data_IF_149401595582
#
_entry.id   IF_149401595582
#
_cell.length_a   1.000
_cell.length_b   1.000
_cell.length_c   1.000
_cell.angle_alpha   90.00
_cell.angle_beta   90.00
_cell.angle_gamma   90.00
#
_symmetry.space_group_name_H-M   'P 1'
#
loop_
_entity.id
_entity.type
_entity.pdbx_description
1 polymer ?
#
# COMPACT_ATOMS: atom_id res chain seq x y z
N UNK A 1 22.54 53.65 11.35
CA UNK A 1 22.35 52.64 9.72
C UNK A 1 20.87 52.10 9.98
N UNK A 2 20.12 53.35 9.39
CA UNK A 2 18.35 53.16 9.81
C UNK A 2 17.98 52.61 8.67
N UNK A 3 18.60 53.01 7.34
CA UNK A 3 17.32 51.91 5.85
C UNK A 3 18.70 51.27 5.17
N UNK A 4 19.60 50.50 6.24
CA UNK A 4 20.30 49.25 5.25
C UNK A 4 19.95 48.68 4.68
N UNK A 5 18.48 48.17 4.97
CA UNK A 5 18.22 46.62 4.23
C UNK A 5 16.84 47.31 3.65
N UNK A 6 16.27 48.84 2.98
CA UNK A 6 15.31 49.46 2.52
C UNK A 6 15.53 48.73 1.58
N UNK A 7 14.34 48.27 1.03
CA UNK A 7 14.09 47.93 -0.65
C UNK A 7 14.57 46.39 -1.17
N UNK A 8 15.44 46.02 -0.13
CA UNK A 8 15.59 44.15 -0.21
C UNK A 8 14.77 43.03 -0.42
N UNK A 9 13.87 43.45 -1.05
CA UNK A 9 12.51 42.30 -1.02
C UNK A 9 13.33 41.14 -1.56
N UNK A 10 14.24 41.33 -2.73
CA UNK A 10 14.45 40.28 -3.07
C UNK A 10 15.80 39.49 -2.25
N UNK A 11 16.32 39.81 -1.09
CA UNK A 11 17.74 39.12 -0.18
C UNK A 11 16.65 37.97 0.26
N UNK A 12 17.36 36.84 -0.16
CA UNK A 12 17.26 36.06 -0.07
C UNK A 12 18.56 34.84 1.37
N UNK A 13 19.09 35.62 1.56
CA UNK A 13 20.69 35.16 2.40
C UNK A 13 21.02 36.57 2.85
N UNK A 14 21.17 36.63 4.41
CA UNK A 14 21.86 37.47 5.42
C UNK A 14 22.91 37.18 6.38
N UNK A 15 24.62 37.48 5.87
CA UNK A 15 25.17 36.78 7.06
C UNK A 15 24.97 37.85 8.01
N UNK A 16 25.20 37.87 9.04
CA UNK A 16 25.31 39.16 9.63
C UNK A 16 26.29 39.27 11.11
N UNK A 17 27.06 39.98 11.14
CA UNK A 17 28.34 40.61 12.45
C UNK A 17 27.45 40.01 13.99
N UNK A 18 27.03 39.64 14.71
CA UNK A 18 26.80 39.77 16.21
C UNK A 18 26.93 41.05 16.61
N UNK A 19 27.72 41.76 16.16
CA UNK A 19 27.46 43.12 16.76
C UNK A 19 26.22 44.08 16.09
N UNK A 20 25.96 43.40 14.93
CA UNK A 20 24.34 44.03 14.33
C UNK A 20 23.41 44.09 15.25
N UNK A 21 23.27 45.26 16.23
CA UNK A 21 22.09 45.35 17.05
C UNK A 21 20.80 45.21 16.31
N UNK A 22 20.20 45.81 15.06
CA UNK A 22 18.89 45.65 14.32
C UNK A 22 19.01 45.42 13.13
N UNK A 23 17.70 45.12 12.74
CA UNK A 23 17.76 44.46 11.22
C UNK A 23 16.86 45.34 10.41
N UNK A 24 16.97 46.81 10.79
CA UNK A 24 15.77 47.75 10.80
C UNK A 24 15.57 47.65 8.97
N UNK A 25 14.03 47.84 8.12
CA UNK A 25 14.15 47.64 7.10
C UNK A 25 13.98 46.10 6.33
N UNK A 26 14.85 45.17 6.84
CA UNK A 26 14.67 44.14 6.46
C UNK A 26 13.43 43.51 6.43
N UNK A 27 13.25 42.84 5.10
CA UNK A 27 11.46 42.05 4.94
C UNK A 27 10.94 41.47 6.57
N UNK A 28 9.41 41.72 6.77
CA UNK A 28 9.00 40.93 8.04
C UNK A 28 8.67 40.05 7.23
N UNK A 29 9.34 39.00 7.40
CA UNK A 29 8.46 37.60 6.85
C UNK A 29 9.53 36.52 7.55
N UNK A 30 9.50 35.15 7.14
CA UNK A 30 9.62 34.22 8.19
C UNK A 30 11.27 33.95 7.77
N UNK A 31 12.23 33.99 8.14
CA UNK A 31 13.62 33.58 8.05
C UNK A 31 14.29 32.49 9.36
N UNK A 32 15.36 31.70 8.66
CA UNK A 32 15.97 31.03 9.99
C UNK A 32 17.20 30.76 9.60
N UNK A 33 17.93 30.59 10.84
CA UNK A 33 19.24 29.71 10.92
C UNK A 33 19.29 28.46 10.30
N UNK A 34 20.13 28.41 9.34
CA UNK A 34 20.76 26.93 9.16
C UNK A 34 21.77 26.18 9.71
N UNK A 35 22.19 26.58 9.97
CA UNK A 35 23.41 25.92 10.89
C UNK A 35 22.69 25.54 12.35
N UNK A 36 21.72 26.15 12.94
CA UNK A 36 21.55 25.86 14.57
C UNK A 36 19.46 25.19 14.16
N UNK A 37 19.32 25.14 12.90
CA UNK A 37 17.89 24.31 12.37
C UNK A 37 17.22 25.46 12.87
N UNK A 38 16.57 27.03 13.35
CA UNK A 38 16.08 27.71 14.44
C UNK A 38 15.22 28.50 13.04
N UNK A 39 13.74 28.55 13.30
CA UNK A 39 13.18 29.33 12.50
C UNK A 39 12.73 30.77 13.53
N UNK A 40 12.42 31.39 12.32
CA UNK A 40 11.46 32.93 13.05
C UNK A 40 10.76 33.48 12.26
N UNK A 41 9.28 33.47 12.61
CA UNK A 41 8.33 33.81 11.83
C UNK A 41 8.22 34.88 11.52
N UNK A 42 8.84 36.45 12.25
CA UNK A 42 9.00 37.33 11.87
C UNK A 42 10.49 37.85 12.12
N UNK A 43 10.68 39.35 11.73
CA UNK A 43 11.91 39.99 12.06
C UNK A 43 11.62 40.24 13.88
N UNK A 44 10.55 40.38 14.39
CA UNK A 44 11.08 40.63 15.86
C UNK A 44 11.72 39.14 17.01
N UNK A 45 10.98 37.67 16.28
CA UNK A 45 11.92 36.90 16.35
C UNK A 45 13.49 36.42 16.36
N UNK A 46 13.71 37.06 14.89
CA UNK A 46 14.68 37.04 14.27
C UNK A 46 15.98 38.06 15.05
N UNK A 47 15.62 38.98 15.09
CA UNK A 47 16.48 39.86 16.35
C UNK A 47 16.93 39.54 17.61
N UNK A 48 15.53 39.10 18.21
CA UNK A 48 15.58 38.49 19.57
C UNK A 48 16.57 37.96 19.56
N UNK A 49 16.31 36.48 18.44
CA UNK A 49 17.46 35.13 18.96
C UNK A 49 18.92 36.01 18.74
N UNK A 50 19.33 37.07 17.36
CA UNK A 50 20.87 37.37 16.90
C UNK A 50 21.27 38.03 18.08
N UNK A 51 20.61 38.65 18.82
CA UNK A 51 21.38 39.43 20.13
C UNK A 51 22.00 38.33 20.72
N UNK A 52 21.42 37.59 21.43
CA UNK A 52 22.05 36.14 21.70
C UNK A 52 23.60 35.84 21.10
N UNK A 53 23.88 35.82 20.07
CA UNK A 53 24.95 35.31 19.34
C UNK A 53 26.10 36.18 19.85
N UNK A 54 27.24 34.73 19.73
CA UNK A 54 28.52 35.46 19.87
C UNK A 54 29.43 35.32 18.62
N UNK A 55 28.68 35.08 17.65
CA UNK A 55 29.61 34.78 16.19
C UNK A 55 29.10 35.38 15.14
N UNK A 56 29.41 35.79 14.33
CA UNK A 56 28.60 35.92 12.80
C UNK A 56 27.56 34.55 12.32
N UNK A 57 26.40 34.65 12.28
CA UNK A 57 25.36 34.22 11.75
C UNK A 57 24.39 34.41 10.54
N UNK A 58 24.63 33.07 9.69
CA UNK A 58 23.97 33.37 8.35
C UNK A 58 22.57 32.88 8.76
N UNK A 59 21.56 33.91 7.94
CA UNK A 59 20.02 33.51 7.83
C UNK A 59 19.48 33.76 6.59
N UNK A 60 18.46 32.31 6.47
CA UNK A 60 17.75 32.39 5.08
C UNK A 60 16.44 32.53 4.95
N UNK A 61 16.26 33.54 4.26
CA UNK A 61 14.67 33.79 3.87
C UNK A 61 13.89 32.37 3.74
N UNK A 62 13.13 32.39 4.29
CA UNK A 62 11.75 31.28 4.20
C UNK A 62 11.27 30.35 5.72
N UNK A 63 10.77 29.25 5.59
CA UNK A 63 10.40 28.46 6.91
C UNK A 63 10.60 27.09 6.16
N UNK A 64 10.98 26.73 7.76
CA UNK A 64 10.79 25.06 7.91
C UNK A 64 9.45 24.21 7.13
N UNK A 65 9.54 23.05 6.34
CA UNK A 65 7.94 22.46 6.23
C UNK A 65 8.45 21.26 6.89
N UNK A 66 7.48 20.62 7.36
CA UNK A 66 7.30 19.23 7.69
C UNK A 66 6.20 18.56 6.54
N UNK A 67 6.67 17.41 6.52
CA UNK A 67 6.65 16.29 5.79
C UNK A 67 6.04 15.19 6.86
N UNK A 68 4.69 14.66 7.56
CA UNK A 68 4.33 13.94 8.05
C UNK A 68 3.96 12.44 6.73
N UNK A 69 4.58 11.46 7.23
CA UNK A 69 4.20 10.30 6.14
C UNK A 69 3.12 9.43 7.53
N UNK A 70 2.15 9.19 7.42
CA UNK A 70 1.44 8.20 8.18
C UNK A 70 1.31 6.84 7.25
N UNK A 71 2.06 5.72 7.85
CA UNK A 71 2.03 4.48 7.56
C UNK A 71 0.88 4.00 7.56
N UNK A 72 -0.61 4.41 8.01
CA UNK A 72 -1.82 3.62 7.86
C UNK A 72 -1.51 1.67 8.17
N UNK A 73 -1.38 1.90 9.27
CA UNK A 73 -0.87 0.53 10.14
C UNK A 73 -0.06 -0.44 9.42
N UNK A 74 1.10 0.37 8.60
CA UNK A 74 2.13 -0.09 8.18
C UNK A 74 3.50 0.04 9.07
N UNK A 75 5.10 0.12 9.02
CA UNK A 75 5.85 0.16 9.71
C UNK A 75 6.87 0.81 8.40
N UNK A 76 7.76 1.35 8.95
CA UNK A 76 9.30 1.62 8.51
C UNK A 76 10.04 0.95 8.99
N UNK A 77 11.51 0.99 8.25
CA UNK A 77 12.51 0.42 8.40
C UNK A 77 12.85 0.37 10.32
N UNK A 78 12.41 2.02 11.05
CA UNK A 78 12.51 1.87 12.12
C UNK A 78 11.36 1.16 12.84
N UNK A 79 10.55 0.59 12.43
CA UNK A 79 9.30 -0.59 13.56
C UNK A 79 8.57 1.45 13.74
N UNK A 80 8.84 2.68 13.74
CA UNK A 80 7.69 3.50 13.43
C UNK A 80 6.61 3.97 12.62
N UNK A 81 5.47 3.75 12.86
CA UNK A 81 4.28 4.16 12.06
C UNK A 81 3.91 5.42 11.78
N UNK A 82 4.67 6.13 12.18
CA UNK A 82 5.29 8.01 11.06
C UNK A 82 6.58 8.07 11.04
N UNK A 83 6.60 8.99 9.85
CA UNK A 83 8.07 9.21 9.56
C UNK A 83 7.93 10.91 9.14
N UNK A 84 8.66 11.75 10.05
CA UNK A 84 8.61 13.26 9.74
C UNK A 84 9.73 13.55 8.93
N UNK A 85 9.77 14.17 7.81
CA UNK A 85 11.00 15.21 6.91
C UNK A 85 10.86 16.64 7.25
N UNK A 86 11.84 17.09 7.51
CA UNK A 86 11.94 18.45 7.28
C UNK A 86 12.32 19.52 6.23
N UNK A 87 11.97 19.67 5.37
CA UNK A 87 12.89 20.70 4.32
C UNK A 87 12.81 22.06 4.59
N UNK A 88 13.38 22.87 3.63
CA UNK A 88 13.08 24.49 3.12
C UNK A 88 12.01 24.55 1.87
N UNK A 89 11.00 25.62 1.92
CA UNK A 89 10.31 25.70 0.93
C UNK A 89 11.09 25.70 -0.41
N UNK A 90 10.68 25.05 -1.35
CA UNK A 90 11.57 24.66 -2.72
C UNK A 90 12.38 23.32 -2.98
N UNK A 91 12.80 23.01 -1.64
CA UNK A 91 13.42 21.44 -1.70
C UNK A 91 12.45 20.30 -2.06
N UNK A 92 12.92 19.17 -2.70
CA UNK A 92 12.24 18.10 -3.04
C UNK A 92 12.49 17.25 -1.61
N UNK A 93 10.95 16.79 -1.29
CA UNK A 93 10.62 15.55 -0.82
C UNK A 93 11.18 14.25 -0.69
N UNK A 94 11.96 13.62 0.11
CA UNK A 94 12.41 12.02 -0.21
C UNK A 94 11.11 10.94 0.09
N UNK A 95 10.73 10.03 -0.86
CA UNK A 95 10.07 8.94 -0.70
C UNK A 95 10.36 7.68 0.06
N UNK A 96 9.99 7.51 1.06
CA UNK A 96 10.24 6.59 2.18
C UNK A 96 9.27 5.61 1.91
N UNK A 97 9.21 4.55 1.62
CA UNK A 97 8.23 3.30 1.06
C UNK A 97 8.40 2.60 2.41
N UNK A 98 7.21 2.39 3.35
CA UNK A 98 6.54 1.45 4.12
C UNK A 98 6.39 0.01 3.99
N UNK A 99 6.58 -0.70 5.20
CA UNK A 99 6.19 -2.14 4.85
C UNK A 99 4.98 -2.51 5.64
N UNK A 100 3.73 -3.09 4.88
CA UNK A 100 2.72 -3.94 5.86
C UNK A 100 2.26 -5.14 5.13
N UNK A 101 2.31 -6.23 6.58
CA UNK A 101 2.35 -7.75 6.56
C UNK A 101 1.06 -7.94 5.58
N UNK A 102 1.28 -8.97 4.51
CA UNK A 102 -0.07 -9.47 3.55
C UNK A 102 -0.45 -7.83 2.47
N UNK A 103 0.17 -6.90 2.68
CA UNK A 103 -0.28 -5.48 2.00
C UNK A 103 1.10 -5.07 0.59
N UNK A 104 0.51 -5.11 -0.21
CA UNK A 104 1.18 -4.04 -1.16
C UNK A 104 0.95 -2.52 -1.03
N UNK A 105 1.95 -1.93 -1.26
CA UNK A 105 1.75 -0.59 -1.11
C UNK A 105 1.64 -0.08 -2.77
N UNK A 106 0.48 1.04 -2.73
CA UNK A 106 -0.10 1.72 -3.74
C UNK A 106 0.19 2.86 -3.72
N UNK A 107 1.31 3.78 -2.96
CA UNK A 107 1.27 5.09 -2.91
C UNK A 107 1.06 6.12 -2.05
N UNK A 108 1.40 6.81 -1.90
CA UNK A 108 1.32 7.82 -0.95
C UNK A 108 -0.01 9.28 -1.55
N UNK A 109 -0.52 9.48 -0.44
CA UNK A 109 -2.02 10.09 -0.80
C UNK A 109 -2.12 11.50 0.35
N UNK A 110 -2.62 12.48 -0.52
CA UNK A 110 -2.76 13.61 0.44
C UNK A 110 -4.04 13.36 1.64
N UNK A 111 -4.90 12.66 1.25
CA UNK A 111 -6.50 12.11 1.92
C UNK A 111 -6.66 10.82 2.12
N UNK A 112 -7.13 10.56 3.15
CA UNK A 112 -7.73 9.40 3.39
C UNK A 112 -8.32 8.73 2.79
N UNK A 113 -9.19 9.08 2.13
CA UNK A 113 -10.08 8.33 1.20
C UNK A 113 -9.56 8.07 -0.65
N UNK A 114 -8.15 8.44 -0.13
CA UNK A 114 -6.92 7.67 -1.41
C UNK A 114 -7.69 8.80 -2.22
N UNK A 115 -8.09 9.91 -2.93
CA UNK A 115 -7.96 10.12 -3.59
C UNK A 115 -7.26 11.38 -4.79
N UNK A 116 -6.46 11.66 -4.29
CA UNK A 116 -4.84 12.75 -4.23
C UNK A 116 -4.15 11.84 -4.13
N UNK A 117 -3.27 11.46 -5.30
CA UNK A 117 -2.04 10.72 -5.08
C UNK A 117 -1.22 11.72 -4.68
N UNK A 118 -0.26 11.94 -3.82
CA UNK A 118 0.95 12.56 -3.62
C UNK A 118 2.02 12.70 -4.47
N UNK A 119 2.53 13.88 -5.02
CA UNK A 119 3.70 14.11 -6.19
C UNK A 119 4.95 14.40 -5.48
N UNK A 120 5.90 13.60 -5.34
CA UNK A 120 6.94 13.94 -5.20
C UNK A 120 7.68 14.74 -5.77
N UNK A 121 7.70 14.82 -7.36
CA UNK A 121 8.50 15.47 -8.06
C UNK A 121 8.33 16.67 -8.17
N UNK A 122 7.24 17.37 -6.82
CA UNK A 122 7.29 18.74 -6.72
C UNK A 122 7.61 19.60 -5.21
N UNK A 123 8.47 20.51 -5.90
CA UNK A 123 9.11 20.97 -4.01
C UNK A 123 8.01 21.26 -3.41
N UNK A 124 8.67 21.29 -2.43
CA UNK A 124 7.94 21.58 -1.22
C UNK A 124 7.74 22.98 -0.70
N UNK A 125 6.38 23.39 -1.14
CA UNK A 125 5.16 24.75 -0.73
C UNK A 125 4.79 24.72 0.61
N UNK A 126 4.07 23.31 1.26
CA UNK A 126 3.56 23.58 3.09
C UNK A 126 4.01 22.59 3.42
N UNK A 127 3.61 22.93 4.95
CA UNK A 127 3.74 21.32 5.53
C UNK A 127 2.36 20.51 5.39
N UNK A 128 2.93 19.80 5.11
CA UNK A 128 1.48 18.43 4.99
C UNK A 128 1.62 17.38 5.85
N UNK A 129 0.81 16.14 5.51
CA UNK A 129 0.52 15.05 5.92
C UNK A 129 0.00 14.03 5.03
N UNK A 130 0.93 12.87 4.33
CA UNK A 130 0.40 12.03 3.30
C UNK A 130 0.28 10.86 4.24
N UNK A 131 -0.74 9.72 3.43
CA UNK A 131 -1.26 8.52 3.93
C UNK A 131 -1.06 7.33 3.08
N UNK A 132 -0.44 6.66 3.50
CA UNK A 132 -0.33 5.36 2.75
C UNK A 132 -1.13 4.40 2.11
N UNK A 133 -1.65 4.19 1.11
CA UNK A 133 -2.76 3.48 0.59
C UNK A 133 -1.91 1.99 0.71
N UNK A 134 -2.65 0.97 0.85
CA UNK A 134 -2.50 -0.17 1.13
C UNK A 134 -3.68 -1.37 0.34
N UNK A 135 -3.30 -1.82 -0.60
CA UNK A 135 -4.07 -3.34 -1.48
C UNK A 135 -3.61 -4.50 -1.18
N UNK A 136 -4.18 -5.56 -0.50
CA UNK A 136 -3.65 -6.36 -0.65
C UNK A 136 -2.98 -7.61 -1.27
N UNK A 137 -2.27 -8.30 -0.92
CA UNK A 137 -1.01 -8.77 -2.11
C UNK A 137 -1.71 -9.73 -2.99
N UNK A 138 -3.01 -10.40 -2.74
CA UNK A 138 -3.47 -11.14 -3.97
C UNK A 138 -5.63 -10.80 -3.36
N UNK A 139 -5.70 -11.38 -4.77
CA UNK A 139 -7.21 -11.40 -4.86
C UNK A 139 -7.63 -12.72 -5.34
N UNK A 140 -8.43 -13.50 -4.92
CA UNK A 140 -8.88 -15.14 -5.53
C UNK A 140 -10.64 -14.56 -5.12
N UNK A 141 -11.09 -15.07 -6.77
CA UNK A 141 -12.54 -15.10 -6.84
C UNK A 141 -12.76 -16.52 -6.79
N UNK A 142 -14.20 -16.73 -6.02
CA UNK A 142 -14.35 -18.40 -6.39
C UNK A 142 -16.14 -18.35 -6.26
N UNK A 143 -17.02 -18.80 -6.77
CA UNK A 143 -18.17 -19.00 -6.74
C UNK A 143 -18.78 -19.70 -5.54
N UNK A 144 -19.63 -19.22 -5.06
CA UNK A 144 -20.06 -19.88 -3.29
C UNK A 144 -21.12 -20.48 -3.73
N UNK A 145 -21.31 -20.81 -4.66
CA UNK A 145 -22.45 -22.07 -5.30
C UNK A 145 -22.32 -22.28 -6.83
N UNK A 146 -22.37 -23.22 -7.24
CA UNK A 146 -23.00 -23.69 -8.49
C UNK A 146 -23.96 -24.79 -8.69
N UNK A 147 -25.01 -24.66 -9.93
CA UNK A 147 -25.77 -25.45 -10.25
C UNK A 147 -24.98 -26.73 -11.42
N UNK A 148 -25.33 -28.31 -10.81
CA UNK A 148 -25.41 -28.91 -11.68
C UNK A 148 -26.60 -29.64 -12.23
N UNK A 149 -26.90 -29.09 -13.41
CA UNK A 149 -27.68 -29.50 -13.63
C UNK A 149 -28.01 -30.17 -15.49
N UNK A 150 -26.54 -29.96 -15.83
CA UNK A 150 -25.52 -30.06 -16.82
C UNK A 150 -24.49 -30.30 -16.52
N UNK A 151 -23.44 -30.26 -17.30
CA UNK A 151 -22.57 -30.13 -16.94
C UNK A 151 -21.92 -29.04 -16.68
N UNK A 152 -20.61 -28.75 -15.61
CA UNK A 152 -21.42 -26.83 -14.78
C UNK A 152 -19.55 -26.78 -14.97
N UNK A 153 -19.10 -25.58 -15.00
CA UNK A 153 -17.78 -25.06 -15.03
C UNK A 153 -17.39 -24.16 -13.76
N UNK A 154 -16.61 -24.52 -12.96
CA UNK A 154 -16.68 -23.10 -11.83
C UNK A 154 -15.09 -22.51 -12.14
N UNK A 155 -14.94 -21.26 -12.26
CA UNK A 155 -14.56 -20.53 -12.63
C UNK A 155 -13.54 -19.85 -11.09
N UNK A 156 -11.92 -20.25 -11.47
CA UNK A 156 -11.44 -19.56 -10.46
C UNK A 156 -10.96 -18.44 -10.72
N UNK A 157 -10.46 -17.36 -10.42
CA UNK A 157 -9.78 -15.69 -10.83
C UNK A 157 -9.20 -15.32 -9.69
N UNK A 158 -8.10 -15.28 -10.22
CA UNK A 158 -7.08 -15.03 -9.50
C UNK A 158 -6.10 -13.15 -9.60
N UNK A 159 -5.82 -12.45 -8.65
CA UNK A 159 -4.74 -11.67 -8.72
C UNK A 159 -4.17 -11.23 -7.69
N UNK A 160 -2.44 -11.50 -8.52
CA UNK A 160 -1.00 -11.82 -7.83
C UNK A 160 -0.91 -9.93 -7.59
N UNK A 161 -0.20 -9.36 -6.48
CA UNK A 161 0.52 -8.09 -6.62
C UNK A 161 1.53 -7.95 -5.65
N UNK A 162 2.20 -9.57 -5.54
CA UNK A 162 3.02 -9.63 -4.46
C UNK A 162 4.11 -10.10 -5.11
N UNK A 163 5.37 -10.18 -4.06
CA UNK A 163 6.67 -11.35 -4.94
C UNK A 163 6.43 -12.62 -4.32
N UNK A 164 5.42 -13.07 -3.93
CA UNK A 164 5.46 -14.31 -3.45
C UNK A 164 4.53 -15.42 -5.24
N UNK A 165 4.68 -16.58 -4.81
CA UNK A 165 3.62 -16.90 -6.07
C UNK A 165 1.74 -17.34 -5.00
N UNK A 166 1.51 -17.28 -5.78
CA UNK A 166 -0.06 -17.68 -5.30
C UNK A 166 -0.68 -18.84 -5.88
N UNK A 167 -0.83 -19.63 -5.20
CA UNK A 167 -1.85 -20.87 -5.82
C UNK A 167 -3.37 -21.80 -5.09
N UNK A 168 -4.03 -21.88 -5.90
CA UNK A 168 -5.40 -22.03 -5.80
C UNK A 168 -5.55 -22.98 -5.99
N UNK A 169 -6.12 -24.20 -4.82
CA UNK A 169 -5.89 -25.56 -4.97
C UNK A 169 -6.98 -26.43 -4.22
N UNK A 170 -7.18 -27.50 -4.57
CA UNK A 170 -8.29 -27.86 -3.65
C UNK A 170 -7.78 -28.65 -2.60
N UNK A 171 -8.87 -28.54 -0.94
CA UNK A 171 -8.43 -29.18 0.12
C UNK A 171 -9.13 -30.44 0.71
N UNK A 172 -8.24 -31.32 0.07
CA UNK A 172 -8.42 -32.82 0.08
C UNK A 172 -9.15 -33.35 2.00
N UNK A 173 -8.12 -32.88 2.59
CA UNK A 173 -8.79 -32.98 3.90
C UNK A 173 -9.89 -32.26 4.17
N UNK A 174 -10.36 -31.66 3.55
CA UNK A 174 -11.88 -31.22 4.22
C UNK A 174 -13.07 -30.96 2.89
N UNK A 175 -12.45 -31.39 1.70
CA UNK A 175 -13.27 -31.59 0.83
C UNK A 175 -13.78 -33.23 0.66
N UNK A 176 -14.59 -33.61 0.09
CA UNK A 176 -15.19 -34.84 -0.17
C UNK A 176 -15.11 -35.35 -1.00
N UNK A 177 -13.73 -35.84 -1.72
CA UNK A 177 -13.21 -36.20 -2.58
C UNK A 177 -12.41 -37.71 -2.72
N UNK A 178 -12.89 -38.39 -3.32
CA UNK A 178 -12.46 -39.70 -3.69
C UNK A 178 -10.86 -39.18 -4.22
N UNK A 179 -9.77 -40.26 -4.21
CA UNK A 179 -8.48 -40.95 -4.74
C UNK A 179 -8.55 -40.28 -6.36
N UNK A 180 -9.55 -40.38 -7.43
CA UNK A 180 -9.70 -40.08 -8.38
C UNK A 180 -10.09 -38.90 -9.31
N UNK A 181 -10.41 -38.21 -8.06
CA UNK A 181 -10.96 -36.55 -8.27
C UNK A 181 -12.36 -36.88 -8.65
N UNK A 182 -12.70 -37.34 -7.94
CA UNK A 182 -14.75 -37.51 -8.16
C UNK A 182 -15.15 -37.16 -6.81
N UNK A 183 -15.95 -35.67 -7.02
CA UNK A 183 -16.94 -35.07 -5.72
C UNK A 183 -17.73 -36.17 -5.36
N UNK A 184 -18.07 -36.30 -3.99
CA UNK A 184 -19.12 -37.05 -3.59
C UNK A 184 -20.27 -35.93 -3.06
N UNK A 185 -21.48 -36.15 -3.99
CA UNK A 185 -22.86 -35.61 -4.24
C UNK A 185 -23.90 -36.70 -3.14
N UNK A 186 -24.74 -35.71 -2.06
CA UNK A 186 -25.28 -36.86 -1.13
C UNK A 186 -27.29 -36.11 -1.65
N UNK A 187 -26.95 -37.32 -1.50
CA UNK A 187 -29.06 -36.71 -1.77
C UNK A 187 -29.54 -35.96 -0.30
N UNK A 188 -30.02 -34.84 -0.69
CA UNK A 188 -30.80 -34.04 0.69
C UNK A 188 -31.77 -34.61 1.75
N UNK A 189 -33.16 -35.57 0.79
CA UNK A 189 -34.31 -36.63 0.83
C UNK A 189 -33.58 -38.11 2.03
N UNK A 190 -32.34 -38.37 1.53
CA UNK A 190 -32.13 -39.65 2.24
C UNK A 190 -30.12 -39.61 1.64
N UNK A 191 -29.75 -38.97 3.18
CA UNK A 191 -27.91 -39.17 2.88
C UNK A 191 -27.60 -40.15 2.93
N UNK A 192 -28.27 -41.62 2.81
CA UNK A 192 -27.45 -42.73 2.86
C UNK A 192 -27.34 -43.23 1.17
N UNK A 193 -28.00 -42.18 -0.15
CA UNK A 193 -27.75 -42.17 -1.35
C UNK A 193 -27.19 -41.23 -1.53
N UNK A 194 -25.90 -41.69 -2.22
CA UNK A 194 -24.45 -41.18 -2.96
C UNK A 194 -24.21 -41.02 -4.19
N UNK A 195 -23.75 -40.17 -5.04
CA UNK A 195 -23.54 -40.39 -6.09
C UNK A 195 -22.01 -39.62 -6.36
N UNK A 196 -21.18 -39.89 -7.25
CA UNK A 196 -19.86 -39.34 -7.98
C UNK A 196 -19.59 -38.43 -8.87
N UNK A 197 -19.21 -37.22 -8.76
CA UNK A 197 -19.25 -36.19 -9.94
C UNK A 197 -18.16 -36.04 -10.15
N UNK A 198 -17.56 -36.55 -11.51
CA UNK A 198 -15.71 -36.40 -11.96
C UNK A 198 -15.93 -34.57 -11.97
N UNK A 199 -14.22 -34.54 -11.29
CA UNK A 199 -13.97 -32.80 -11.57
C UNK A 199 -12.17 -33.58 -11.88
N UNK A 200 -12.27 -32.32 -13.37
CA UNK A 200 -10.82 -32.17 -14.06
C UNK A 200 -10.72 -30.77 -14.07
N UNK A 201 -9.45 -30.22 -14.30
CA UNK A 201 -8.72 -29.36 -14.79
C UNK A 201 -7.64 -29.25 -15.14
N UNK A 202 -7.26 -28.24 -15.61
CA UNK A 202 -5.28 -28.24 -16.64
C UNK A 202 -4.83 -28.09 -15.57
N UNK A 203 -3.84 -29.47 -15.53
CA UNK A 203 -2.73 -29.78 -14.45
C UNK A 203 -3.40 -30.99 -13.91
N UNK A 204 -4.31 -31.26 -13.53
CA UNK A 204 -4.59 -32.08 -12.27
C UNK A 204 -4.22 -33.28 -12.11
N UNK A 205 -3.67 -33.68 -12.96
CA UNK A 205 -2.66 -35.32 -13.24
C UNK A 205 -1.05 -34.61 -12.98
N UNK A 206 -1.05 -33.90 -13.08
CA UNK A 206 1.01 -33.58 -12.91
C UNK A 206 1.44 -32.77 -12.10
N UNK A 207 0.61 -31.45 -12.03
CA UNK A 207 0.66 -30.75 -10.20
C UNK A 207 0.98 -31.09 -9.02
N UNK A 208 1.85 -31.39 -8.79
CA UNK A 208 2.10 -32.29 -7.50
C UNK A 208 1.61 -31.20 -6.38
N UNK A 209 1.33 -30.22 -6.68
CA UNK A 209 0.44 -29.34 -5.45
C UNK A 209 -1.35 -29.38 -5.29
N UNK A 210 -2.26 -30.17 -6.74
CA UNK A 210 -3.15 -29.97 -7.00
C UNK A 210 -3.57 -28.81 -7.20
N UNK A 211 -2.57 -27.97 -7.84
CA UNK A 211 -3.02 -26.45 -7.91
C UNK A 211 -3.95 -26.20 -9.02
N UNK A 212 -5.07 -25.53 -8.96
CA UNK A 212 -6.35 -25.64 -10.28
C UNK A 212 -5.42 -23.92 -10.96
N UNK A 213 -5.14 -23.14 -10.20
CA UNK A 213 -4.60 -21.87 -10.30
C UNK A 213 -3.61 -21.67 -9.78
N UNK A 214 -2.57 -21.49 -10.51
CA UNK A 214 -0.81 -20.80 -10.12
C UNK A 214 -0.59 -19.68 -10.82
N UNK A 215 -0.56 -18.40 -9.95
CA UNK A 215 -0.21 -16.69 -10.40
C UNK A 215 1.62 -16.78 -10.09
N UNK A 216 2.19 -16.46 -10.89
CA UNK A 216 4.06 -16.05 -10.18
C UNK A 216 4.13 -15.29 -9.84
N UNK A 217 5.04 -14.97 -8.76
CA UNK A 217 5.52 -13.35 -8.29
C UNK A 217 5.84 -12.59 -9.68
N UNK A 218 5.93 -11.28 -9.47
CA UNK A 218 6.16 -10.62 -9.84
C UNK A 218 6.64 -8.60 -9.83
N UNK A 219 7.59 -7.81 -10.67
CA UNK A 219 7.00 -6.63 -9.95
C UNK A 219 5.62 -6.10 -10.72
N UNK A 220 5.07 -6.24 -11.16
CA UNK A 220 3.80 -6.07 -12.15
C UNK A 220 2.82 -6.85 -11.66
N UNK A 221 1.42 -6.69 -11.73
CA UNK A 221 0.32 -7.35 -11.05
C UNK A 221 0.53 -8.16 -12.75
N UNK A 222 -0.21 -9.76 -11.90
CA UNK A 222 0.11 -11.31 -12.25
C UNK A 222 -1.85 -11.51 -12.60
N UNK A 223 -2.26 -11.35 -13.92
CA UNK A 223 -4.00 -11.74 -13.32
C UNK A 223 -3.96 -13.09 -14.13
N UNK A 224 -5.05 -13.86 -13.74
CA UNK A 224 -5.29 -15.16 -14.54
C UNK A 224 -6.68 -15.71 -13.75
N UNK A 225 -7.11 -16.58 -14.34
CA UNK A 225 -7.70 -17.76 -14.45
C UNK A 225 -8.00 -18.55 -15.04
N UNK A 226 -8.52 -19.93 -13.85
CA UNK A 226 -8.21 -21.40 -14.17
C UNK A 226 -10.08 -21.68 -14.20
N UNK A 227 -10.63 -22.84 -14.77
CA UNK A 227 -11.83 -23.67 -14.98
C UNK A 227 -11.52 -25.07 -14.57
N UNK A 228 -12.40 -25.45 -13.14
CA UNK A 228 -12.56 -26.82 -13.11
C UNK A 228 -14.18 -27.03 -13.45
N UNK A 229 -13.90 -28.56 -14.34
CA UNK A 229 -14.75 -28.87 -14.93
C UNK A 229 -15.32 -29.74 -14.10
N UNK A 230 -16.92 -29.73 -13.90
CA UNK A 230 -17.77 -30.57 -12.83
C UNK A 230 -18.23 -31.55 -13.62
N UNK A 231 -18.40 -32.80 -13.66
CA UNK A 231 -18.90 -33.34 -14.88
C UNK A 231 -20.56 -34.19 -14.09
N UNK A 232 -21.31 -34.17 -14.98
CA UNK A 232 -22.87 -35.31 -14.37
C UNK A 232 -22.17 -36.57 -13.93
N UNK A 233 -22.47 -37.09 -12.72
CA UNK A 233 -22.72 -38.41 -12.27
C UNK A 233 -23.65 -39.21 -13.22
N UNK A 234 -22.79 -39.97 -13.56
CA UNK A 234 -23.59 -41.50 -14.08
C UNK A 234 -24.32 -42.43 -13.23
N UNK A 235 -25.46 -43.11 -13.66
CA UNK A 235 -26.33 -43.43 -12.89
C UNK A 235 -27.10 -43.16 -12.07
N UNK A 236 -26.94 -41.72 -11.59
CA UNK A 236 -27.56 -40.87 -10.39
C UNK A 236 -29.08 -41.39 -10.41
N UNK A 237 -29.89 -41.99 -9.19
CA UNK A 237 -30.98 -41.80 -8.95
C UNK A 237 -31.94 -40.26 -8.98
N UNK A 238 -33.28 -40.71 -9.12
CA UNK A 238 -33.81 -39.39 -8.50
C UNK A 238 -33.88 -38.18 -7.22
N UNK A 239 -33.57 -37.46 -7.55
CA UNK A 239 -33.43 -36.38 -6.48
C UNK A 239 -32.69 -35.20 -6.56
N UNK A 240 -32.76 -34.53 -5.19
CA UNK A 240 -32.00 -33.37 -5.32
C UNK A 240 -30.35 -33.72 -4.69
N UNK A 241 -29.04 -33.51 -5.28
CA UNK A 241 -27.79 -33.62 -5.11
C UNK A 241 -27.46 -32.57 -4.09
N UNK A 242 -26.27 -32.64 -2.95
CA UNK A 242 -25.43 -31.07 -2.57
C UNK A 242 -24.00 -31.98 -2.17
N UNK A 243 -23.11 -30.72 -2.90
CA UNK A 243 -21.47 -32.07 -2.48
C UNK A 243 -21.04 -30.27 -1.77
N UNK A 244 -20.00 -30.11 -0.92
CA UNK A 244 -19.04 -29.27 -1.13
C UNK A 244 -17.29 -29.39 -1.55
N UNK A 245 -16.76 -28.21 -2.03
CA UNK A 245 -16.14 -27.65 -2.62
C UNK A 245 -15.09 -27.12 -1.34
N UNK A 246 -13.96 -26.98 -0.53
CA UNK A 246 -12.91 -26.41 -0.31
C UNK A 246 -11.72 -26.11 -0.47
N UNK A 247 -11.36 -25.28 -0.80
CA UNK A 247 -10.16 -24.72 -1.55
C UNK A 247 -9.29 -24.44 -0.60
N UNK A 248 -7.84 -24.68 -0.97
CA UNK A 248 -6.85 -23.86 -0.07
C UNK A 248 -5.89 -22.84 -0.83
N UNK A 249 -5.40 -21.59 -0.36
CA UNK A 249 -5.08 -20.80 -0.78
C UNK A 249 -3.58 -20.39 -0.31
N UNK A 250 -2.72 -20.40 -1.07
CA UNK A 250 -1.27 -20.38 -0.77
C UNK A 250 -0.80 -19.11 -0.96
N UNK A 251 -0.19 -18.42 -0.03
CA UNK A 251 0.70 -17.39 -0.96
C UNK A 251 2.36 -17.24 -0.58
N UNK A 252 3.03 -18.39 -1.08
CA UNK A 252 4.50 -18.73 -0.65
C UNK A 252 5.83 -17.88 -1.48
#
# INVERSE_FOLDING_TARGET
MTDMFKGTTSLTYLFASHNLSTFNRLENTSWYDEKNWVQFSNLSQLQTYHRKQSEPTGYRKGAFLSLTMDAMGGEFEDTEEQKVQSKISGEYWEEVIPVKEGHYFDGWYLDQNFTNKFDFSLPAAVSTTIYAKWVENYTVVIPASISLNEASELKVEGINRGGKTLSVGLNYGKTTISESNKLTLTNTADTTVQCLAPLSWNGSETNPKNAILTLAPGLEITEGDAVMAIETPENIQAGTYTGNLVFSINYE
#
